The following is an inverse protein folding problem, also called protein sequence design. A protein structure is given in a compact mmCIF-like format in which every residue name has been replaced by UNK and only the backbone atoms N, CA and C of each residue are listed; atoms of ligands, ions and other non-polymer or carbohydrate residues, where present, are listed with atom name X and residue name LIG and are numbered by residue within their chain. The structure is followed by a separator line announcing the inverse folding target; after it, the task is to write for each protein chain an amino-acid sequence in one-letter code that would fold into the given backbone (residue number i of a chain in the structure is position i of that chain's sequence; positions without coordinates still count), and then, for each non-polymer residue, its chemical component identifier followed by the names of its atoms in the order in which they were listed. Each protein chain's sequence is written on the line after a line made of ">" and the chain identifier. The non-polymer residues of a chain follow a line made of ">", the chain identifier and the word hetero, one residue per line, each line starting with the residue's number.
data_IF_965668505052
#
_entry.id   IF_965668505052
#
_cell.length_a   1.000
_cell.length_b   1.000
_cell.length_c   1.000
_cell.angle_alpha   90.00
_cell.angle_beta   90.00
_cell.angle_gamma   90.00
#
_symmetry.space_group_name_H-M   'P 1'
#
loop_
_entity.id
_entity.type
_entity.pdbx_description
1 polymer ?
#
# COMPACT_ATOMS: atom_id res chain seq x y z
N UNK A 1 25.07 -15.53 -0.58
CA UNK A 1 24.04 -16.27 -1.63
C UNK A 1 22.71 -16.21 -0.78
N UNK A 2 21.87 -15.78 -0.96
CA UNK A 2 20.41 -15.87 -0.75
C UNK A 2 19.11 -15.26 -1.70
N UNK A 3 19.27 -15.78 -2.74
CA UNK A 3 17.98 -15.29 -3.89
C UNK A 3 16.40 -15.54 -3.71
N UNK A 4 16.08 -15.10 -2.99
CA UNK A 4 14.45 -15.35 -2.71
C UNK A 4 13.43 -14.68 -3.85
N UNK A 5 13.37 -15.55 -4.50
CA UNK A 5 12.70 -15.15 -5.71
C UNK A 5 11.18 -14.10 -5.25
N UNK A 6 11.05 -13.18 -5.69
CA UNK A 6 9.57 -12.70 -5.61
C UNK A 6 8.55 -12.99 -5.94
N UNK A 7 8.32 -14.54 -5.63
CA UNK A 7 7.13 -15.04 -6.64
C UNK A 7 5.91 -16.00 -5.24
N UNK A 8 7.06 -15.78 -4.04
CA UNK A 8 5.75 -16.41 -3.18
C UNK A 8 4.93 -15.97 -2.42
N UNK A 9 4.96 -14.59 -2.44
CA UNK A 9 3.57 -13.75 -1.75
C UNK A 9 2.11 -13.94 -2.68
N UNK A 10 2.00 -14.39 -4.08
CA UNK A 10 1.08 -14.54 -4.98
C UNK A 10 0.56 -15.48 -4.42
N UNK A 11 1.13 -16.93 -4.03
CA UNK A 11 0.46 -18.13 -3.84
C UNK A 11 0.14 -18.37 -2.58
N UNK A 12 -0.13 -17.62 -1.73
CA UNK A 12 -0.12 -17.78 -0.32
C UNK A 12 -2.02 -17.02 0.10
N UNK A 13 -2.06 -16.09 -0.99
CA UNK A 13 -3.23 -15.17 -0.89
C UNK A 13 -4.53 -15.93 -1.26
N UNK A 14 -5.32 -16.10 0.27
CA UNK A 14 -6.31 -16.91 0.13
C UNK A 14 -7.28 -15.72 0.67
N UNK A 15 -8.48 -14.94 -0.52
CA UNK A 15 -9.10 -13.77 0.06
C UNK A 15 -10.98 -14.99 -0.12
N UNK A 16 -10.99 -14.78 1.28
CA UNK A 16 -12.50 -15.20 1.48
C UNK A 16 -13.03 -16.67 1.24
N UNK A 17 -12.23 -18.02 1.35
CA UNK A 17 -13.18 -19.02 1.13
C UNK A 17 -13.08 -20.23 0.52
N UNK A 18 -13.89 -18.89 -0.60
CA UNK A 18 -14.13 -19.74 -2.52
C UNK A 18 -13.97 -19.18 -3.49
N UNK A 19 -13.73 -18.13 -3.58
CA UNK A 19 -13.06 -17.30 -5.15
C UNK A 19 -11.45 -17.12 -4.60
N UNK A 20 -10.74 -17.69 -5.84
CA UNK A 20 -9.70 -16.95 -6.07
C UNK A 20 -9.95 -15.84 -8.08
N UNK A 21 -9.73 -14.77 -7.27
CA UNK A 21 -9.65 -13.67 -8.44
C UNK A 21 -8.90 -14.20 -9.24
N UNK A 22 -8.26 -14.56 -9.92
CA UNK A 22 -7.35 -15.20 -10.80
C UNK A 22 -7.66 -16.59 -11.48
N UNK A 23 -8.46 -17.39 -10.96
CA UNK A 23 -9.06 -18.44 -11.37
C UNK A 23 -8.99 -19.10 -12.67
N UNK A 24 -9.15 -18.09 -13.67
CA UNK A 24 -8.98 -18.43 -15.25
C UNK A 24 -7.41 -18.31 -16.00
N UNK A 25 -6.84 -17.69 -15.10
CA UNK A 25 -5.23 -17.41 -15.32
C UNK A 25 -4.29 -18.32 -14.86
N UNK A 26 -4.91 -19.20 -13.53
CA UNK A 26 -3.70 -19.91 -12.65
C UNK A 26 -3.76 -21.15 -13.45
N UNK A 27 -4.52 -21.27 -14.43
CA UNK A 27 -4.42 -22.36 -15.34
C UNK A 27 -3.08 -23.17 -16.50
N UNK A 28 -2.60 -21.82 -16.65
CA UNK A 28 -1.51 -21.20 -17.79
C UNK A 28 -0.28 -21.00 -16.75
N UNK A 29 0.19 -21.42 -15.57
CA UNK A 29 1.23 -21.23 -15.02
C UNK A 29 2.78 -20.62 -16.33
N UNK A 30 2.67 -21.63 -17.11
CA UNK A 30 3.91 -20.81 -18.14
C UNK A 30 3.87 -20.09 -19.04
N UNK A 31 2.30 -19.81 -19.31
CA UNK A 31 2.36 -18.63 -20.33
C UNK A 31 2.49 -17.45 -19.59
N UNK A 32 1.65 -17.09 -17.98
CA UNK A 32 1.86 -16.22 -17.04
C UNK A 32 3.79 -16.09 -16.96
N UNK A 33 4.39 -17.06 -16.96
CA UNK A 33 6.18 -16.91 -16.65
C UNK A 33 6.70 -16.35 -17.78
N UNK A 34 6.06 -16.24 -19.00
CA UNK A 34 6.46 -15.86 -20.30
C UNK A 34 6.23 -14.00 -20.22
N UNK A 35 4.76 -13.83 -19.76
CA UNK A 35 4.30 -12.53 -19.75
C UNK A 35 4.92 -11.52 -18.81
N UNK A 36 5.77 -12.32 -17.73
CA UNK A 36 6.44 -11.87 -16.78
C UNK A 36 8.08 -11.87 -17.03
N UNK A 37 8.63 -12.45 -18.22
CA UNK A 37 9.48 -11.80 -18.84
C UNK A 37 9.39 -10.35 -19.65
N UNK A 38 8.31 -10.47 -19.97
CA UNK A 38 8.37 -9.06 -20.86
C UNK A 38 8.03 -7.81 -19.95
N UNK A 39 8.11 -7.88 -18.38
CA UNK A 39 8.05 -7.09 -17.46
C UNK A 39 9.84 -6.70 -17.16
N UNK A 40 9.52 -5.49 -17.97
CA UNK A 40 11.20 -4.78 -18.08
C UNK A 40 11.24 -4.04 -16.35
N UNK A 41 10.74 -3.46 -16.15
CA UNK A 41 10.28 -2.89 -14.46
C UNK A 41 9.87 -4.07 -13.41
N UNK A 42 10.45 -5.00 -12.71
CA UNK A 42 9.94 -4.95 -11.44
C UNK A 42 10.34 -4.27 -10.79
N UNK A 43 9.91 -3.56 -10.20
CA UNK A 43 9.37 -2.65 -8.90
C UNK A 43 8.96 -3.31 -7.66
N UNK A 44 9.67 -3.67 -7.06
CA UNK A 44 9.24 -4.74 -5.28
C UNK A 44 8.60 -3.19 -4.90
N UNK A 45 7.31 -2.56 -5.12
CA UNK A 45 6.86 -2.13 -4.20
C UNK A 45 6.68 -1.99 -2.77
N UNK A 46 6.22 -3.31 -2.30
CA UNK A 46 5.92 -3.31 -1.10
C UNK A 46 7.55 -3.53 -0.28
N UNK A 47 8.73 -4.23 -0.59
CA UNK A 47 10.10 -4.15 -0.14
C UNK A 47 10.83 -2.47 0.03
N UNK A 48 10.14 -1.59 -0.92
CA UNK A 48 11.29 -0.47 -1.42
C UNK A 48 10.07 0.16 0.17
N UNK A 49 8.83 -0.01 -0.16
CA UNK A 49 7.86 1.13 1.18
C UNK A 49 8.28 0.37 2.76
N UNK A 50 8.48 -0.60 2.61
CA UNK A 50 9.03 -1.03 3.66
C UNK A 50 10.35 -0.60 4.30
N UNK A 51 11.49 -0.98 3.55
CA UNK A 51 13.06 -0.64 3.50
C UNK A 51 12.60 1.11 3.53
N UNK A 52 12.08 1.63 2.76
CA UNK A 52 12.34 2.92 3.44
C UNK A 52 11.33 3.87 4.73
N UNK A 53 10.17 3.32 5.16
CA UNK A 53 9.74 3.24 6.56
C UNK A 53 10.95 3.15 7.61
N UNK A 54 11.19 2.07 7.16
CA UNK A 54 12.60 1.80 8.81
C UNK A 54 13.29 2.43 8.46
N UNK A 55 14.09 2.92 7.34
CA UNK A 55 15.16 3.63 7.47
C UNK A 55 14.92 4.98 8.33
N UNK A 56 13.77 5.99 7.17
CA UNK A 56 13.03 6.66 8.83
C UNK A 56 13.01 6.63 9.75
N UNK A 57 12.22 5.35 9.96
CA UNK A 57 12.05 5.62 11.52
C UNK A 57 13.82 5.22 12.24
N UNK A 58 14.61 4.78 11.64
CA UNK A 58 16.27 4.63 12.25
C UNK A 58 16.84 5.92 12.42
N UNK A 59 16.63 6.65 11.31
CA UNK A 59 17.64 7.70 11.56
C UNK A 59 16.91 9.53 12.19
N UNK A 60 17.74 9.82 13.31
CA UNK A 60 16.97 11.35 13.19
C UNK A 60 17.46 12.60 11.98
N UNK A 61 16.33 13.21 12.32
CA UNK A 61 16.09 14.29 10.78
C UNK A 61 16.21 15.43 11.82
N UNK A 62 16.89 16.41 12.05
CA UNK A 62 16.83 17.67 12.69
C UNK A 62 15.79 18.54 12.20
N UNK A 63 15.40 19.13 13.24
CA UNK A 63 14.14 20.30 12.45
C UNK A 63 12.98 19.60 11.85
N UNK A 64 13.02 18.16 12.10
CA UNK A 64 11.83 17.72 11.69
C UNK A 64 11.33 16.65 12.83
N UNK A 65 9.69 16.78 13.23
CA UNK A 65 8.97 16.31 13.64
C UNK A 65 8.42 15.29 13.20
N UNK A 66 8.08 15.05 11.64
CA UNK A 66 7.63 14.23 10.93
C UNK A 66 8.75 13.77 9.74
N UNK A 67 9.22 12.20 9.99
CA UNK A 67 10.10 12.18 8.80
C UNK A 67 9.50 11.93 7.59
N UNK A 68 8.37 11.11 7.49
CA UNK A 68 7.25 10.76 6.43
C UNK A 68 6.01 10.86 6.40
N UNK A 69 5.24 11.44 5.58
CA UNK A 69 3.58 11.41 5.29
C UNK A 69 3.63 11.16 4.37
N UNK A 70 3.12 9.47 4.30
CA UNK A 70 3.04 8.71 3.03
C UNK A 70 1.45 8.32 2.71
N UNK A 71 0.54 8.58 1.45
CA UNK A 71 -0.24 8.62 1.03
C UNK A 71 -0.31 7.49 0.08
N UNK A 72 -1.15 6.32 0.53
CA UNK A 72 -1.48 5.74 -1.15
C UNK A 72 -2.94 5.99 -1.20
N UNK A 73 -3.33 6.16 -2.71
CA UNK A 73 -3.99 6.46 -3.29
C UNK A 73 -5.05 5.71 -4.39
N UNK A 74 -6.31 4.80 -4.20
CA UNK A 74 -6.91 4.17 -5.28
C UNK A 74 -7.83 4.69 -5.49
N UNK A 75 -8.62 4.16 -6.92
CA UNK A 75 -10.02 4.16 -7.32
C UNK A 75 -10.63 2.66 -6.55
N UNK A 76 -12.19 2.85 -6.08
CA UNK A 76 -13.09 1.59 -6.10
C UNK A 76 -13.32 1.37 -7.45
N UNK A 77 -13.54 2.39 -8.13
CA UNK A 77 -13.91 1.49 -9.43
C UNK A 77 -12.76 1.81 -10.85
N UNK A 78 -11.48 1.18 -10.37
CA UNK A 78 -10.52 0.79 -11.37
C UNK A 78 -10.58 -0.26 -12.09
N UNK A 79 -11.20 -0.54 -12.97
CA UNK A 79 -10.95 -1.89 -13.29
C UNK A 79 -9.94 -2.55 -13.79
N UNK A 80 -8.91 -1.81 -13.77
CA UNK A 80 -7.37 -2.47 -14.77
C UNK A 80 -6.97 -2.93 -13.18
N UNK A 81 -7.01 -2.62 -12.39
CA UNK A 81 -5.92 -2.81 -11.19
C UNK A 81 -6.71 -2.86 -9.56
N UNK A 82 -7.55 -4.04 -9.43
CA UNK A 82 -8.16 -4.10 -7.83
C UNK A 82 -7.25 -3.61 -6.40
N UNK A 83 -8.07 -2.98 -5.36
CA UNK A 83 -7.97 -2.26 -4.46
C UNK A 83 -7.14 -3.29 -3.40
N UNK A 84 -7.27 -4.61 -3.89
CA UNK A 84 -6.52 -5.12 -2.67
C UNK A 84 -4.96 -5.26 -2.89
N UNK A 85 -4.34 -4.84 -4.17
CA UNK A 85 -3.25 -4.58 -4.54
C UNK A 85 -2.45 -3.41 -3.21
N UNK A 86 -3.41 -2.46 -3.52
CA UNK A 86 -3.08 -0.95 -2.22
C UNK A 86 -3.18 -1.44 -0.78
N UNK A 87 -3.72 -2.56 -0.18
CA UNK A 87 -4.71 -2.92 1.02
C UNK A 87 -2.68 -4.00 1.55
N UNK A 88 -2.40 -4.60 0.19
CA UNK A 88 -1.10 -5.70 0.49
C UNK A 88 -0.06 -4.46 0.94
N UNK A 89 0.07 -3.06 -0.15
CA UNK A 89 1.06 -2.32 0.09
C UNK A 89 0.89 -1.47 1.42
N UNK A 90 -0.22 -1.50 1.82
CA UNK A 90 -0.41 -0.49 3.03
C UNK A 90 0.17 -1.54 3.84
N UNK A 91 -0.86 -2.89 4.32
CA UNK A 91 0.00 -4.00 4.98
C UNK A 91 1.61 -4.03 5.37
N UNK A 92 2.50 -4.24 4.44
CA UNK A 92 3.69 -3.74 4.66
C UNK A 92 3.90 -2.72 4.78
N UNK A 93 3.46 -0.94 4.42
CA UNK A 93 4.03 -0.20 5.02
C UNK A 93 3.96 -0.43 6.75
N UNK A 94 2.65 -0.63 6.97
CA UNK A 94 2.47 -0.22 8.36
C UNK A 94 3.33 -1.56 9.41
N UNK A 95 3.38 -2.51 8.89
CA UNK A 95 4.40 -3.58 9.32
C UNK A 95 5.77 -3.06 9.66
N UNK A 96 6.02 -2.37 8.39
CA UNK A 96 7.16 -1.73 8.82
C UNK A 96 7.76 -0.69 9.60
N UNK A 97 6.61 -0.05 10.02
CA UNK A 97 6.68 0.64 11.31
C UNK A 97 6.68 0.12 12.84
N UNK A 98 6.66 -1.05 12.88
CA UNK A 98 6.57 -2.11 14.03
C UNK A 98 7.28 -2.50 14.26
N UNK A 99 7.40 -2.57 16.28
CA UNK A 99 9.42 -2.89 16.28
C UNK A 99 9.51 -4.49 15.95
N UNK A 100 10.80 -4.45 16.19
CA UNK A 100 11.31 -5.74 16.02
C UNK A 100 11.33 -6.96 16.71
N UNK A 101 10.39 -7.80 15.89
CA UNK A 101 10.16 -8.92 16.55
C UNK A 101 8.38 -9.10 16.59
N UNK A 102 7.36 -7.95 16.21
CA UNK A 102 5.96 -7.79 16.27
C UNK A 102 5.75 -7.58 15.07
N UNK A 103 4.99 -8.46 14.51
CA UNK A 103 4.06 -7.86 13.21
C UNK A 103 2.77 -8.19 13.03
N UNK A 104 1.88 -7.44 12.62
CA UNK A 104 0.22 -7.72 12.16
C UNK A 104 0.43 -8.76 11.04
N UNK A 105 -0.96 -9.61 11.23
CA UNK A 105 -1.05 -10.27 10.37
C UNK A 105 -2.03 -9.45 9.50
N UNK A 106 -2.20 -9.83 8.08
CA UNK A 106 -2.97 -9.17 6.98
C UNK A 106 -4.62 -9.39 7.43
N UNK A 107 -4.97 -10.41 7.92
CA UNK A 107 -6.34 -10.40 8.42
C UNK A 107 -6.72 -9.41 9.33
N UNK A 108 -5.52 -9.44 10.65
CA UNK A 108 -5.71 -8.77 11.99
C UNK A 108 -5.93 -6.97 11.57
N UNK A 109 -4.65 -6.69 10.66
CA UNK A 109 -5.08 -5.17 9.39
C UNK A 109 -6.01 -4.68 8.85
N UNK A 110 -6.86 -6.39 8.21
CA UNK A 110 -8.17 -6.20 7.78
C UNK A 110 -9.41 -5.47 8.63
N UNK A 111 -9.77 -6.43 9.85
CA UNK A 111 -10.42 -5.96 10.72
C UNK A 111 -10.30 -4.86 11.49
N UNK A 112 -9.24 -4.46 11.99
CA UNK A 112 -8.87 -3.23 12.41
C UNK A 112 -9.14 -1.96 11.40
N UNK A 113 -8.98 -1.76 10.37
CA UNK A 113 -9.53 -1.02 9.23
C UNK A 113 -11.03 -0.91 9.15
N UNK A 114 -11.76 -1.87 9.16
CA UNK A 114 -13.10 -1.99 9.40
C UNK A 114 -13.54 -0.64 10.63
N UNK A 115 -13.02 -0.62 11.65
CA UNK A 115 -13.22 0.10 12.67
C UNK A 115 -12.25 1.75 12.34
N UNK A 116 -11.17 1.64 12.02
CA UNK A 116 -10.60 2.79 11.80
C UNK A 116 -10.72 3.84 10.65
N UNK A 117 -11.39 3.06 9.46
CA UNK A 117 -11.86 4.08 8.07
C UNK A 117 -12.36 4.88 8.45
N UNK A 118 -12.38 6.26 8.44
CA UNK A 118 -13.39 7.45 8.23
C UNK A 118 -13.65 7.94 6.97
N UNK A 119 -14.59 8.04 6.45
CA UNK A 119 -15.25 8.94 5.20
C UNK A 119 -14.62 9.84 4.77
N UNK A 120 -13.71 10.10 3.82
CA UNK A 120 -13.50 11.80 3.08
C UNK A 120 -15.28 12.11 2.47
N UNK A 121 -15.64 13.25 3.23
CA UNK A 121 -16.81 14.50 2.35
C UNK A 121 -17.34 13.93 1.62
N UNK A 122 -16.62 13.19 0.71
CA UNK A 122 -16.82 13.42 -1.21
C UNK A 122 -16.85 11.45 -1.39
N UNK A 123 -16.67 10.79 -0.99
CA UNK A 123 -17.19 9.99 -0.70
C UNK A 123 -15.80 9.04 -0.84
N UNK A 124 -15.75 7.59 -1.08
CA UNK A 124 -14.54 6.26 -0.17
C UNK A 124 -14.41 6.38 1.13
N UNK A 125 -13.09 6.37 1.73
CA UNK A 125 -12.49 6.14 2.80
C UNK A 125 -11.06 6.78 2.96
N UNK A 126 -10.55 6.45 4.18
CA UNK A 126 -9.42 6.69 4.63
C UNK A 126 -9.15 6.32 5.80
N UNK A 127 -7.75 5.81 5.46
CA UNK A 127 -7.22 5.09 7.75
C UNK A 127 -5.91 5.78 7.35
N UNK A 128 -5.64 6.35 8.74
CA UNK A 128 -4.40 6.47 8.81
C UNK A 128 -3.71 5.66 9.83
N UNK A 129 -2.53 4.98 9.88
CA UNK A 129 -1.43 4.19 10.63
C UNK A 129 -0.33 5.63 10.99
N UNK A 130 0.01 5.96 12.36
CA UNK A 130 0.21 6.40 12.83
C UNK A 130 2.18 5.24 13.25
N UNK A 131 3.10 5.97 12.42
CA UNK A 131 4.12 5.09 13.09
C UNK A 131 5.37 5.88 14.21
N UNK A 132 6.47 5.66 14.13
CA UNK A 132 7.39 6.33 14.78
C UNK A 132 8.10 7.52 14.55
N UNK A 133 8.22 7.72 13.26
CA UNK A 133 8.59 8.63 12.46
C UNK A 133 7.67 9.45 11.18
N UNK A 134 6.34 9.03 10.82
CA UNK A 134 5.72 9.30 10.81
C UNK A 134 3.99 9.36 10.60
N UNK A 135 3.22 9.27 9.39
CA UNK A 135 1.70 8.68 8.93
C UNK A 135 2.33 8.15 7.17
N UNK A 136 1.64 6.63 7.34
CA UNK A 136 0.86 6.06 6.40
C UNK A 136 -0.20 6.00 6.53
N UNK A 137 -0.96 6.28 5.53
CA UNK A 137 -2.47 6.23 5.14
C UNK A 137 -2.74 5.80 3.58
N UNK A 138 -4.03 4.97 3.59
CA UNK A 138 -4.51 4.87 2.76
C UNK A 138 -5.63 5.42 2.24
N UNK A 139 -5.75 5.83 1.18
CA UNK A 139 -7.17 6.17 0.90
C UNK A 139 -7.30 5.88 -0.47
N UNK A 140 -8.86 5.51 -0.29
CA UNK A 140 -9.83 5.09 -1.78
C UNK A 140 -10.94 6.04 -1.65
N UNK A 141 -10.75 6.35 -3.26
CA UNK A 141 -11.97 7.32 -3.79
C UNK A 141 -12.68 6.23 -4.28
N UNK A 142 -14.18 6.48 -4.26
CA UNK A 142 -15.21 5.78 -4.84
C UNK A 142 -15.58 5.74 -6.27
N UNK A 143 -14.46 7.05 -6.76
CA UNK A 143 -14.76 7.27 -8.05
C UNK A 143 -13.10 7.62 -8.64
N UNK A 144 -12.59 7.22 -9.63
CA UNK A 144 -11.34 7.93 -10.52
C UNK A 144 -10.66 6.94 -11.64
N UNK A 145 -11.41 5.87 -11.83
CA UNK A 145 -10.28 5.00 -12.81
C UNK A 145 -9.12 4.62 -12.71
N UNK A 146 -8.81 3.96 -13.52
CA UNK A 146 -6.95 3.66 -13.42
C UNK A 146 -6.18 5.42 -13.50
N UNK A 147 -6.51 5.85 -14.65
CA UNK A 147 -5.54 7.06 -15.06
C UNK A 147 -6.36 8.64 -14.31
N UNK A 148 -7.53 8.54 -14.32
CA UNK A 148 -7.97 9.89 -14.51
C UNK A 148 -7.88 10.38 -13.17
N UNK A 149 -8.20 9.41 -11.95
CA UNK A 149 -7.68 9.90 -10.43
C UNK A 149 -6.45 11.03 -10.29
N UNK A 150 -5.94 10.34 -11.13
CA UNK A 150 -4.27 11.26 -11.51
C UNK A 150 -5.02 12.51 -11.26
N UNK A 151 -5.79 13.25 -12.02
CA UNK A 151 -6.27 15.06 -12.36
C UNK A 151 -7.23 15.41 -11.56
N UNK A 152 -7.54 14.15 -10.08
CA UNK A 152 -8.58 14.57 -9.13
C UNK A 152 -7.81 15.35 -7.91
N UNK A 153 -8.58 15.99 -7.01
CA UNK A 153 -8.03 16.99 -6.34
C UNK A 153 -7.71 15.95 -5.16
N UNK A 154 -7.49 15.15 -4.64
CA UNK A 154 -7.34 14.25 -3.86
C UNK A 154 -5.67 13.91 -3.83
N UNK A 155 -5.37 14.16 -5.05
CA UNK A 155 -3.73 14.04 -5.56
C UNK A 155 -3.28 15.22 -5.30
N UNK A 156 -3.76 16.46 -5.45
CA UNK A 156 -3.10 17.60 -5.14
C UNK A 156 -3.19 17.58 -3.35
N UNK A 157 -4.39 17.16 -3.06
CA UNK A 157 -4.66 17.33 -0.79
C UNK A 157 -3.61 16.43 -0.40
N UNK A 158 -3.09 15.25 -1.05
CA UNK A 158 -2.10 14.18 -0.50
C UNK A 158 -0.67 15.18 -0.86
N UNK A 159 -0.13 16.13 -2.26
CA UNK A 159 0.82 16.64 -2.24
C UNK A 159 1.31 17.57 -1.08
N UNK A 160 0.00 18.25 -1.03
CA UNK A 160 -0.21 19.33 -0.07
C UNK A 160 0.27 19.00 1.44
N UNK A 161 -0.27 17.52 1.94
CA UNK A 161 -0.11 16.77 3.57
C UNK A 161 1.15 16.88 3.29
N UNK A 162 1.84 16.19 2.53
CA UNK A 162 2.91 15.91 2.77
C UNK A 162 3.85 17.21 2.74
N UNK A 163 3.66 17.91 2.25
CA UNK A 163 4.55 19.39 2.37
C UNK A 163 4.04 19.74 3.23
N UNK A 164 3.14 20.08 4.02
CA UNK A 164 3.06 20.79 5.11
C UNK A 164 3.46 20.23 6.34
N UNK A 165 3.60 18.78 6.24
CA UNK A 165 3.47 17.66 7.34
C UNK A 165 5.48 18.32 8.04
N UNK A 166 6.01 18.65 6.82
CA UNK A 166 7.30 18.96 6.98
C UNK A 166 7.77 20.51 7.86
N UNK A 167 6.25 21.16 7.66
CA UNK A 167 6.69 23.02 8.42
C UNK A 167 5.82 22.26 9.43
N UNK A 168 5.49 21.44 10.19
CA UNK A 168 4.79 21.54 11.69
C UNK A 168 6.22 21.20 12.80
N UNK A 169 6.35 21.53 13.22
CA UNK A 169 7.03 22.11 14.53
C UNK A 169 6.55 20.93 15.80
#
# INVERSE_FOLDING_TARGET
>A
MCSHPTTDLVKTYKVAGTIPLLSPVAFFPKFLALLNNFIVSKWPSQEKLASLVRHLDSIKVDGRKHKYDITLIHAEDDYDIPTVHLDVLFWHGVNATLDAGSSMTFEDLERRKIDDRVPPGAGGWEMDWQGKGGIIREKVVQHGLHDKIMSYPVVSLAVARAVQSLDEP
#
